data_IF_826663825753
#
_entry.id   IF_826663825753
#
_cell.length_a   1.000
_cell.length_b   1.000
_cell.length_c   1.000
_cell.angle_alpha   90.00
_cell.angle_beta   90.00
_cell.angle_gamma   90.00
#
_symmetry.space_group_name_H-M   'P 1'
#
loop_
_entity.id
_entity.type
_entity.pdbx_description
1 polymer ?
#
# COMPACT_ATOMS: atom_id res chain seq x y z
N UNK A 1 -3.02 11.92 6.84
CA UNK A 1 -3.39 12.64 5.34
C UNK A 1 -3.17 11.32 4.29
N UNK A 2 -4.48 11.40 3.44
CA UNK A 2 -4.82 10.17 2.83
C UNK A 2 -4.34 10.24 1.37
N UNK A 3 -3.53 10.17 0.71
CA UNK A 3 -3.08 10.46 -0.46
C UNK A 3 -1.99 9.02 -1.19
N UNK A 4 -1.59 9.36 -2.12
CA UNK A 4 -0.71 8.30 -3.22
C UNK A 4 0.06 8.97 -4.09
N UNK A 5 1.24 8.50 -4.44
CA UNK A 5 2.26 9.28 -5.04
C UNK A 5 2.81 8.09 -6.23
N UNK A 6 2.22 8.45 -7.26
CA UNK A 6 2.90 7.26 -8.59
C UNK A 6 4.29 7.84 -9.01
N UNK A 7 5.39 7.55 -9.11
CA UNK A 7 6.88 7.16 -9.68
C UNK A 7 6.46 6.71 -10.92
N UNK A 8 6.46 6.97 -11.99
CA UNK A 8 6.49 7.05 -13.58
C UNK A 8 7.90 6.62 -13.94
N UNK A 9 8.11 5.69 -14.26
CA UNK A 9 9.86 5.63 -15.21
C UNK A 9 8.80 5.07 -16.72
N UNK A 10 9.38 5.73 -17.85
CA UNK A 10 9.15 5.82 -18.90
C UNK A 10 10.44 5.01 -19.86
N UNK A 11 10.52 4.05 -20.40
CA UNK A 11 11.94 3.70 -20.81
C UNK A 11 11.32 2.94 -22.53
N UNK A 12 12.31 2.15 -23.29
CA UNK A 12 12.39 1.24 -24.24
C UNK A 12 12.57 0.18 -24.10
N UNK A 13 11.53 -0.62 -24.12
CA UNK A 13 11.46 -2.17 -24.03
C UNK A 13 12.52 -3.05 -25.05
N UNK A 14 12.95 -4.32 -25.01
CA UNK A 14 13.79 -4.90 -25.97
C UNK A 14 13.02 -5.39 -27.63
N UNK A 15 11.84 -4.97 -27.45
CA UNK A 15 11.02 -5.32 -28.46
C UNK A 15 10.83 -3.87 -29.22
N UNK A 16 11.87 -2.89 -28.69
CA UNK A 16 11.91 -1.51 -29.33
C UNK A 16 10.29 -0.73 -28.73
N UNK A 17 9.57 -0.86 -28.30
CA UNK A 17 8.20 -0.73 -27.39
C UNK A 17 8.58 0.14 -26.55
N UNK A 18 7.54 1.21 -26.26
CA UNK A 18 7.64 2.53 -24.94
C UNK A 18 7.03 1.69 -23.87
N UNK A 19 7.54 1.71 -22.62
CA UNK A 19 6.82 1.12 -21.55
C UNK A 19 7.09 2.05 -20.15
N UNK A 20 5.88 2.01 -19.79
CA UNK A 20 5.86 2.69 -18.31
C UNK A 20 5.50 2.10 -17.18
N UNK A 21 6.46 2.03 -16.24
CA UNK A 21 6.39 1.08 -15.32
C UNK A 21 6.13 2.27 -14.25
N UNK A 22 5.56 1.65 -12.78
CA UNK A 22 4.98 2.87 -11.66
C UNK A 22 5.50 1.85 -10.65
N UNK A 23 6.13 3.33 -9.75
CA UNK A 23 6.31 2.59 -8.18
C UNK A 23 4.97 3.65 -7.56
N UNK A 24 4.11 2.85 -6.97
CA UNK A 24 3.24 3.20 -6.52
C UNK A 24 3.53 3.59 -4.37
N UNK A 25 3.12 4.57 -4.07
CA UNK A 25 3.59 4.93 -2.77
C UNK A 25 2.24 5.17 -1.83
N UNK A 26 2.11 4.56 -0.92
CA UNK A 26 0.77 5.02 -0.37
C UNK A 26 1.01 4.84 1.35
N UNK A 27 1.36 5.75 2.41
CA UNK A 27 1.96 5.67 3.35
C UNK A 27 1.02 5.34 4.28
N UNK A 28 -0.20 6.05 4.26
CA UNK A 28 -1.39 5.70 5.07
C UNK A 28 -2.54 5.61 4.48
N UNK A 29 -2.35 4.29 2.78
CA UNK A 29 -3.44 3.63 2.06
C UNK A 29 -3.98 4.90 1.59
N UNK A 30 -5.10 4.46 0.61
CA UNK A 30 -5.97 5.73 -0.23
C UNK A 30 -7.69 5.42 0.55
N UNK A 31 -8.46 6.03 0.09
CA UNK A 31 -9.60 5.60 -0.18
C UNK A 31 -9.73 4.73 -1.55
N UNK A 32 -10.46 3.59 -2.25
CA UNK A 32 -10.34 2.99 -3.39
C UNK A 32 -11.15 3.09 -4.44
N UNK A 33 -12.29 3.88 -3.77
CA UNK A 33 -13.83 4.83 -4.53
C UNK A 33 -13.26 6.40 -4.92
N UNK A 34 -12.34 6.62 -4.42
CA UNK A 34 -11.67 8.09 -4.48
C UNK A 34 -11.88 8.02 -6.10
N UNK A 35 -11.90 9.02 -6.64
CA UNK A 35 -11.38 9.72 -8.11
C UNK A 35 -10.00 9.35 -8.65
N UNK A 36 -8.88 9.85 -7.58
CA UNK A 36 -7.92 10.57 -8.45
C UNK A 36 -7.11 8.78 -8.47
N UNK A 37 -7.32 7.88 -7.80
CA UNK A 37 -6.66 6.38 -7.80
C UNK A 37 -7.21 5.94 -9.07
N UNK A 38 -8.59 5.49 -9.22
CA UNK A 38 -9.78 5.23 -10.56
C UNK A 38 -8.61 6.07 -11.81
N UNK A 39 -8.69 7.03 -11.83
CA UNK A 39 -8.01 8.19 -12.91
C UNK A 39 -6.88 7.81 -13.36
N UNK A 40 -5.57 6.97 -12.12
CA UNK A 40 -4.45 6.88 -12.34
C UNK A 40 -4.78 5.68 -13.13
N UNK A 41 -5.58 4.05 -12.98
CA UNK A 41 -6.03 3.40 -13.11
C UNK A 41 -6.10 3.10 -15.28
N UNK A 42 -7.04 4.21 -15.06
CA UNK A 42 -7.54 4.37 -16.42
C UNK A 42 -6.60 5.36 -17.49
N UNK A 43 -5.86 6.09 -16.76
CA UNK A 43 -4.97 6.87 -17.60
C UNK A 43 -3.83 6.30 -18.72
N UNK A 44 -4.22 6.89 -19.86
CA UNK A 44 -3.17 6.62 -21.05
C UNK A 44 -2.01 7.14 -21.21
N UNK A 45 -0.75 6.72 -21.37
CA UNK A 45 -0.57 5.79 -21.66
C UNK A 45 -0.26 4.50 -20.22
N UNK A 46 -1.16 3.22 -20.55
CA UNK A 46 -1.36 2.20 -19.67
C UNK A 46 0.41 2.12 -18.89
N UNK A 47 0.72 2.41 -17.74
CA UNK A 47 1.26 1.64 -16.58
C UNK A 47 1.51 0.71 -16.39
N UNK A 48 2.53 -0.68 -15.96
CA UNK A 48 2.63 -1.28 -15.47
C UNK A 48 3.46 -1.54 -14.08
N UNK A 49 2.37 -2.03 -12.96
CA UNK A 49 2.71 -1.62 -11.74
C UNK A 49 3.87 -2.77 -11.31
N UNK A 50 5.09 -2.00 -11.05
CA UNK A 50 6.14 -2.62 -10.29
C UNK A 50 5.51 -3.04 -8.57
N UNK A 51 5.52 -2.20 -8.27
CA UNK A 51 5.79 -2.18 -6.67
C UNK A 51 4.69 -1.52 -6.22
N UNK A 52 4.41 -1.53 -4.60
CA UNK A 52 3.61 -1.07 -4.04
C UNK A 52 4.37 -0.43 -2.68
N UNK A 53 4.56 0.36 -2.28
CA UNK A 53 5.27 1.12 -0.87
C UNK A 53 3.91 1.76 -0.08
N UNK A 54 3.50 0.29 1.10
CA UNK A 54 2.27 0.24 1.75
C UNK A 54 2.59 -0.07 3.20
N UNK A 55 2.26 0.23 4.68
CA UNK A 55 2.58 0.16 5.39
C UNK A 55 1.37 -0.70 6.11
N UNK A 56 1.44 -2.00 7.26
CA UNK A 56 0.44 -3.05 7.73
C UNK A 56 0.02 -2.11 8.86
N UNK A 57 0.85 -1.32 9.53
CA UNK A 57 -0.04 -0.25 10.48
C UNK A 57 -1.18 0.10 10.52
N UNK A 58 -2.50 0.26 11.57
CA UNK A 58 -3.48 0.87 11.38
C UNK A 58 -3.47 1.75 12.57
N UNK A 59 -3.61 3.39 12.28
CA UNK A 59 -3.76 4.41 13.30
C UNK A 59 -4.66 5.05 13.72
N UNK A 60 -4.99 5.19 14.54
CA UNK A 60 -6.38 5.75 14.56
C UNK A 60 -6.47 6.91 15.69
N UNK A 61 -6.81 8.15 15.46
CA UNK A 61 -6.91 9.45 16.14
C UNK A 61 -8.10 9.67 15.74
N UNK A 62 -8.74 10.15 17.15
CA UNK A 62 -9.97 10.81 17.50
C UNK A 62 -11.25 9.63 17.18
N UNK A 63 -10.64 8.92 17.48
CA UNK A 63 -12.14 8.04 16.63
C UNK A 63 -12.05 7.45 15.40
N UNK A 64 -10.92 7.97 14.20
CA UNK A 64 -10.97 8.16 13.10
C UNK A 64 -9.66 7.33 12.22
N UNK A 65 -10.16 6.47 11.89
CA UNK A 65 -8.80 5.60 10.95
C UNK A 65 -7.75 6.93 10.06
N UNK A 66 -6.66 7.02 10.98
CA UNK A 66 -5.76 7.76 9.64
C UNK A 66 -5.03 6.67 8.97
N UNK A 67 -4.77 5.59 8.95
CA UNK A 67 -3.92 4.70 8.21
C UNK A 67 -4.85 3.57 8.32
N UNK A 68 -4.70 3.01 6.98
CA UNK A 68 -5.47 1.77 6.57
C UNK A 68 -4.75 0.36 7.09
N UNK A 69 -3.92 0.57 7.40
CA UNK A 69 -2.86 -0.87 7.69
C UNK A 69 -3.18 -1.74 6.53
N UNK A 70 -2.86 -3.37 7.11
CA UNK A 70 -2.93 -4.34 6.07
C UNK A 70 -4.48 -5.14 5.47
N UNK A 71 -5.13 -4.40 5.85
CA UNK A 71 -6.48 -4.72 5.03
C UNK A 71 -5.77 -4.04 3.92
N UNK A 72 -6.33 -2.27 4.39
CA UNK A 72 -6.79 -1.16 3.39
C UNK A 72 -5.12 -1.68 2.09
N UNK A 73 -4.13 -1.82 3.06
CA UNK A 73 -2.77 -2.16 1.62
C UNK A 73 -2.89 -3.41 0.57
N UNK A 74 -3.96 -4.53 1.15
CA UNK A 74 -4.31 -5.57 0.44
C UNK A 74 -5.37 -5.84 -0.49
N UNK A 75 -6.45 -4.89 0.00
CA UNK A 75 -7.20 -4.84 -0.81
C UNK A 75 -6.70 -3.06 -2.02
N UNK A 76 -5.62 -2.31 -1.84
CA UNK A 76 -5.23 -1.55 -2.90
C UNK A 76 -4.25 -2.55 -4.11
N UNK A 77 -3.64 -3.71 -2.72
CA UNK A 77 -2.84 -4.96 -3.55
C UNK A 77 -3.50 -5.04 -4.97
N UNK A 78 -4.79 -5.69 -4.91
CA UNK A 78 -5.84 -5.78 -5.54
C UNK A 78 -6.07 -5.08 -6.43
N UNK A 79 -6.35 -4.09 -6.15
CA UNK A 79 -7.07 -2.92 -7.08
C UNK A 79 -6.02 -2.49 -8.19
N UNK A 80 -4.86 -2.75 -7.92
CA UNK A 80 -3.91 -2.29 -8.86
C UNK A 80 -2.78 -3.38 -9.33
N UNK A 81 -3.50 -4.49 -9.35
CA UNK A 81 -3.78 -5.74 -10.80
C UNK A 81 -2.24 -6.50 -9.82
N UNK A 82 -1.93 -6.43 -8.37
CA UNK A 82 -1.23 -7.36 -8.03
C UNK A 82 0.41 -6.79 -8.40
N UNK A 83 0.49 -6.05 -8.12
CA UNK A 83 2.38 -5.79 -7.89
C UNK A 83 3.06 -6.85 -7.65
N UNK A 84 3.94 -6.83 -8.58
CA UNK A 84 5.41 -7.65 -8.24
C UNK A 84 5.89 -7.60 -6.50
N UNK A 85 5.79 -6.93 -6.15
CA UNK A 85 6.68 -6.06 -4.75
C UNK A 85 5.63 -5.34 -4.14
N UNK A 86 5.37 -5.83 -3.05
CA UNK A 86 4.61 -5.01 -2.11
C UNK A 86 5.94 -4.77 -0.70
N UNK A 87 6.22 -3.62 -0.67
CA UNK A 87 7.33 -2.75 -0.03
C UNK A 87 7.19 -2.68 1.47
N UNK A 88 7.21 -2.87 2.51
CA UNK A 88 6.50 -1.97 3.61
C UNK A 88 7.15 -1.26 4.20
N UNK A 89 6.21 0.15 3.65
CA UNK A 89 6.83 1.10 4.09
C UNK A 89 6.05 2.06 5.11
N UNK A 90 6.81 2.84 5.90
CA UNK A 90 5.92 3.79 7.22
C UNK A 90 5.16 2.63 8.73
N UNK A 91 5.13 1.87 8.43
CA UNK A 91 5.34 0.32 9.54
C UNK A 91 5.40 0.28 10.49
N UNK A 92 6.50 1.53 11.23
CA UNK A 92 7.00 1.53 12.24
C UNK A 92 6.19 1.75 13.60
N UNK A 93 5.31 1.16 14.59
CA UNK A 93 4.68 1.74 15.51
C UNK A 93 5.12 3.02 16.73
N UNK A 94 4.08 3.69 16.79
CA UNK A 94 4.83 4.72 17.25
C UNK A 94 4.00 5.21 18.71
N UNK A 95 5.10 5.17 19.68
CA UNK A 95 4.70 5.02 21.12
C UNK A 95 3.76 6.36 21.30
N UNK A 96 2.63 7.30 21.39
CA UNK A 96 1.69 8.08 21.80
C UNK A 96 2.40 8.47 23.19
N UNK A 97 2.63 9.08 23.57
CA UNK A 97 2.74 10.19 25.23
C UNK A 97 1.86 11.35 25.16
N UNK A 98 1.57 11.48 26.19
CA UNK A 98 1.26 13.31 26.96
C UNK A 98 -0.71 12.94 26.84
N UNK A 99 -1.21 14.05 27.60
CA UNK A 99 -2.52 14.59 27.65
C UNK A 99 -3.30 14.43 26.20
N UNK A 100 -2.88 14.72 25.56
CA UNK A 100 -3.87 15.86 24.08
C UNK A 100 -3.87 14.20 23.35
N UNK A 101 -2.63 13.03 23.03
CA UNK A 101 -2.47 11.84 22.62
C UNK A 101 -3.64 11.19 23.26
N UNK A 102 -3.51 11.20 24.73
CA UNK A 102 -4.67 10.28 25.61
C UNK A 102 -6.09 10.55 24.94
N UNK A 103 -6.06 11.80 25.17
CA UNK A 103 -7.61 12.70 25.04
C UNK A 103 -7.76 12.54 23.73
N UNK A 104 -7.44 12.57 22.55
CA UNK A 104 -7.30 12.22 21.27
C UNK A 104 -7.51 10.47 21.19
N UNK A 105 -6.92 10.11 21.90
CA UNK A 105 -7.27 8.21 21.63
C UNK A 105 -6.35 7.82 20.65
N UNK A 106 -5.01 8.40 20.56
CA UNK A 106 -4.23 7.97 19.40
C UNK A 106 -3.57 6.87 19.73
N UNK A 107 -3.88 5.80 18.76
CA UNK A 107 -3.30 4.37 18.69
C UNK A 107 -2.97 3.90 17.49
N UNK A 108 -1.77 2.89 17.27
CA UNK A 108 -1.17 2.11 16.57
C UNK A 108 -1.77 0.86 17.11
N UNK A 109 -2.44 0.71 16.02
CA UNK A 109 -2.83 -1.64 15.69
C UNK A 109 -2.10 -1.68 14.59
N UNK A 110 -0.75 -2.64 15.05
CA UNK A 110 -0.01 -3.39 14.37
C UNK A 110 -0.93 -4.62 13.63
N UNK A 111 -1.26 -4.96 12.20
CA UNK A 111 -1.97 -5.69 11.87
C UNK A 111 -0.98 -6.77 10.99
N UNK A 112 -1.03 -8.08 10.82
CA UNK A 112 -0.21 -8.69 9.90
C UNK A 112 -1.17 -8.68 8.49
N UNK A 113 -0.16 -9.20 7.25
CA UNK A 113 -1.00 -9.29 6.34
C UNK A 113 -1.51 -10.98 6.64
N UNK A 114 -1.54 -11.95 7.09
CA UNK A 114 -2.01 -13.30 7.59
C UNK A 114 -3.64 -12.76 8.39
N UNK A 115 -3.60 -11.79 8.84
CA UNK A 115 -4.61 -11.60 9.32
C UNK A 115 -5.88 -11.16 8.39
N UNK A 116 -5.28 -10.12 7.76
CA UNK A 116 -6.08 -8.98 6.32
C UNK A 116 -6.57 -10.41 5.30
N UNK A 117 -5.82 -11.62 5.40
CA UNK A 117 -5.99 -12.41 4.05
C UNK A 117 -7.59 -12.90 4.91
N UNK A 118 -7.36 -13.49 6.04
CA UNK A 118 -8.10 -14.12 6.85
C UNK A 118 -9.74 -13.42 6.73
N UNK A 119 -9.49 -12.20 6.87
CA UNK A 119 -10.10 -11.27 6.67
C UNK A 119 -10.96 -11.05 5.30
N UNK A 120 -9.98 -11.44 4.45
CA UNK A 120 -10.43 -11.54 3.10
C UNK A 120 -11.48 -12.96 2.63
N UNK A 121 -10.98 -13.60 3.53
CA UNK A 121 -11.50 -15.17 2.89
C UNK A 121 -13.04 -15.13 4.03
N UNK A 122 -13.07 -14.38 4.72
CA UNK A 122 -14.22 -14.59 6.00
C UNK A 122 -15.41 -14.11 4.95
N UNK A 123 -14.87 -12.66 4.53
CA UNK A 123 -15.50 -11.63 3.92
C UNK A 123 -15.84 -12.21 2.41
N UNK A 124 -15.24 -13.13 1.47
CA UNK A 124 -15.64 -12.91 0.14
C UNK A 124 -15.46 -14.59 0.28
N UNK A 125 -15.22 -15.80 1.03
CA UNK A 125 -14.98 -16.56 0.93
C UNK A 125 -13.88 -17.54 -0.30
N UNK A 126 -13.46 -16.96 -0.73
CA UNK A 126 -11.90 -17.37 -2.30
C UNK A 126 -11.07 -17.05 -1.17
N UNK A 127 -9.76 -18.28 -1.64
CA UNK A 127 -8.46 -18.23 -1.23
C UNK A 127 -7.73 -17.26 -2.53
N UNK A 128 -7.51 -16.02 -2.18
CA UNK A 128 -6.44 -15.29 -3.46
C UNK A 128 -5.26 -15.59 -2.81
N UNK A 129 -4.32 -15.31 -4.31
CA UNK A 129 -2.40 -15.42 -4.21
C UNK A 129 -2.37 -14.49 -2.99
N UNK A 130 -1.63 -15.18 -2.13
CA UNK A 130 -0.58 -14.49 -1.43
C UNK A 130 0.06 -13.39 -1.74
N UNK A 131 0.10 -12.00 -1.39
CA UNK A 131 1.23 -10.94 -1.57
C UNK A 131 2.63 -11.15 -1.54
N UNK A 132 3.62 -11.00 -1.98
CA UNK A 132 4.97 -11.27 -1.62
C UNK A 132 5.45 -9.73 -0.71
N UNK A 133 5.67 -9.82 0.02
CA UNK A 133 6.02 -8.61 1.53
C UNK A 133 7.19 -8.57 1.77
N UNK A 134 7.92 -7.37 1.19
CA UNK A 134 9.24 -6.87 1.11
C UNK A 134 9.53 -6.22 2.36
N UNK A 135 9.96 -6.65 3.60
CA UNK A 135 10.90 -5.46 4.56
C UNK A 135 12.26 -4.82 4.39
N UNK A 136 12.11 -4.31 4.31
CA UNK A 136 14.02 -3.65 4.07
C UNK A 136 13.96 -2.62 5.66
N UNK A 137 15.12 -3.25 5.82
CA UNK A 137 16.41 -2.72 7.22
C UNK A 137 16.33 -0.87 6.84
N UNK A 138 16.72 -0.74 7.81
CA UNK A 138 17.11 0.90 7.86
C UNK A 138 18.50 0.48 6.93
N UNK A 139 18.83 1.74 5.89
CA UNK A 139 20.24 1.22 5.24
C UNK A 139 19.88 0.04 3.63
N UNK A 140 18.82 -0.43 3.85
CA UNK A 140 19.20 -1.27 2.69
C UNK A 140 18.38 -1.10 1.47
N UNK A 141 18.68 -2.03 0.49
CA UNK A 141 18.67 -1.31 -1.04
C UNK A 141 17.60 -2.46 -1.44
N UNK A 142 16.46 -2.28 -2.17
CA UNK A 142 15.51 -3.30 -2.80
C UNK A 142 15.60 -3.06 -4.35
N UNK A 143 16.52 -3.93 -5.36
CA UNK A 143 16.50 -3.54 -6.98
C UNK A 143 15.04 -3.80 -7.10
N UNK A 144 14.21 -3.44 -7.93
CA UNK A 144 13.03 -3.79 -8.72
C UNK A 144 13.37 -4.85 -10.33
N UNK A 145 13.22 -5.61 -10.22
CA UNK A 145 13.17 -6.51 -12.02
C UNK A 145 12.21 -6.22 -12.59
N UNK A 146 12.34 -5.24 -13.66
CA UNK A 146 11.05 -5.17 -15.09
C UNK A 146 10.80 -6.31 -15.58
#
# INVERSE_FOLDING_TARGET
>A
MNFSTAIVWTHVGDDGAEVHETILTSPHGTLLEQGPLQAFLDSEPKTRKLAMLHGNKESHIGGKKTSFGAKGGLELYRKLGGPKYWVLSHDLPLAYTGIFMRLSRAADTPRTLEWALDHEFLEQGLHRKRPDVFKMKNGGCLVLEA
#
